data_IF_744932615944
#
_entry.id   IF_744932615944
#
_cell.length_a   1.000
_cell.length_b   1.000
_cell.length_c   1.000
_cell.angle_alpha   90.00
_cell.angle_beta   90.00
_cell.angle_gamma   90.00
#
_symmetry.space_group_name_H-M   'P 1'
#
loop_
_entity.id
_entity.type
_entity.pdbx_description
1 polymer ?
2 non-polymer ?
3 non-polymer ?
4 non-polymer ?
5 water ?
#
# COMPACT_ATOMS: atom_id res chain seq x y z
N UNK A 2 -36.85 -30.62 2.98
CA UNK A 2 -36.31 -31.08 4.27
C UNK A 2 -35.40 -30.03 4.88
N UNK A 3 -34.67 -29.31 4.03
CA UNK A 3 -33.91 -28.13 4.44
C UNK A 3 -34.44 -26.93 3.67
N UNK A 4 -34.48 -25.78 4.34
CA UNK A 4 -35.07 -24.58 3.76
C UNK A 4 -34.17 -23.38 4.05
N UNK A 5 -34.33 -22.35 3.22
CA UNK A 5 -33.67 -21.07 3.45
C UNK A 5 -34.50 -20.25 4.43
N UNK A 6 -33.85 -19.74 5.46
CA UNK A 6 -34.55 -18.94 6.47
C UNK A 6 -34.57 -17.46 6.09
N UNK A 25 -41.93 -9.59 4.83
CA UNK A 25 -42.16 -8.33 5.54
C UNK A 25 -43.54 -8.27 6.18
N UNK A 26 -44.58 -8.11 5.37
CA UNK A 26 -45.95 -8.10 5.84
C UNK A 26 -46.69 -9.40 5.49
N UNK A 27 -45.95 -10.41 5.05
CA UNK A 27 -46.48 -11.72 4.68
C UNK A 27 -45.31 -12.65 4.50
N UNK A 28 -45.42 -13.86 5.03
CA UNK A 28 -44.35 -14.87 4.93
C UNK A 28 -44.66 -15.75 3.73
N UNK A 29 -43.82 -15.67 2.71
CA UNK A 29 -43.93 -16.52 1.53
C UNK A 29 -43.43 -17.92 1.85
N UNK A 30 -43.80 -18.86 0.99
CA UNK A 30 -43.32 -20.23 1.07
C UNK A 30 -41.79 -20.28 1.09
N UNK A 31 -41.18 -21.06 1.97
CA UNK A 31 -39.72 -21.14 2.00
C UNK A 31 -39.17 -21.85 0.78
N UNK A 32 -37.99 -21.41 0.36
CA UNK A 32 -37.25 -22.06 -0.71
C UNK A 32 -36.65 -23.37 -0.20
N UNK A 33 -36.89 -24.46 -0.91
CA UNK A 33 -36.32 -25.74 -0.53
C UNK A 33 -34.88 -25.85 -1.05
N UNK A 34 -33.99 -26.33 -0.20
CA UNK A 34 -32.56 -26.38 -0.50
C UNK A 34 -32.05 -27.81 -0.39
N UNK A 35 -30.90 -28.11 -0.99
CA UNK A 35 -30.27 -29.41 -0.77
C UNK A 35 -29.80 -29.52 0.67
N UNK A 36 -29.45 -30.74 1.04
CA UNK A 36 -28.94 -31.01 2.37
C UNK A 36 -27.53 -30.45 2.53
N UNK A 37 -27.17 -30.04 3.75
CA UNK A 37 -25.77 -29.63 3.99
C UNK A 37 -24.80 -30.77 3.81
N UNK A 38 -25.25 -32.02 3.91
CA UNK A 38 -24.37 -33.16 3.68
C UNK A 38 -23.80 -33.15 2.27
N UNK A 39 -24.54 -32.58 1.32
CA UNK A 39 -24.08 -32.50 -0.07
C UNK A 39 -23.73 -31.09 -0.49
N UNK A 40 -24.01 -30.07 0.32
CA UNK A 40 -23.69 -28.69 -0.07
C UNK A 40 -23.54 -27.86 1.22
N UNK A 41 -22.29 -27.61 1.59
CA UNK A 41 -21.97 -27.06 2.91
C UNK A 41 -22.68 -25.74 3.18
N UNK A 42 -22.95 -24.97 2.13
CA UNK A 42 -23.28 -23.57 2.32
C UNK A 42 -24.69 -23.33 2.81
N UNK A 43 -25.55 -24.35 2.85
CA UNK A 43 -26.94 -24.10 3.21
C UNK A 43 -27.19 -24.37 4.70
N UNK A 44 -26.13 -24.64 5.46
CA UNK A 44 -26.28 -24.75 6.91
C UNK A 44 -26.89 -23.48 7.45
N UNK A 45 -27.83 -23.61 8.39
CA UNK A 45 -28.52 -22.44 8.95
C UNK A 45 -27.54 -21.48 9.60
N UNK A 46 -27.76 -20.17 9.39
CA UNK A 46 -26.97 -19.15 10.09
C UNK A 46 -27.16 -19.29 11.59
N UNK A 47 -26.09 -19.06 12.34
CA UNK A 47 -26.19 -19.02 13.79
C UNK A 47 -25.00 -18.24 14.34
N UNK A 48 -25.10 -17.89 15.62
CA UNK A 48 -23.97 -17.28 16.32
C UNK A 48 -22.72 -18.14 16.23
N UNK A 49 -22.85 -19.43 15.97
CA UNK A 49 -21.71 -20.31 15.90
C UNK A 49 -21.05 -20.33 14.52
N UNK A 50 -21.62 -19.65 13.52
CA UNK A 50 -20.94 -19.61 12.23
C UNK A 50 -20.97 -18.27 11.50
N UNK A 51 -21.78 -17.29 11.91
CA UNK A 51 -21.74 -15.96 11.28
C UNK A 51 -22.31 -14.93 12.26
N UNK A 52 -21.65 -13.78 12.36
CA UNK A 52 -22.13 -12.71 13.23
C UNK A 52 -22.07 -11.39 12.47
N UNK A 53 -23.05 -10.54 12.76
CA UNK A 53 -23.22 -9.27 12.06
C UNK A 53 -23.00 -8.11 13.02
N UNK A 54 -22.59 -6.98 12.47
CA UNK A 54 -22.53 -5.74 13.23
C UNK A 54 -23.96 -5.27 13.49
N UNK A 55 -24.58 -5.78 14.55
CA UNK A 55 -25.98 -5.48 14.80
C UNK A 55 -26.15 -4.10 15.42
N UNK A 56 -25.08 -3.51 15.88
CA UNK A 56 -25.24 -2.14 16.44
C UNK A 56 -24.97 -1.14 15.32
N UNK A 57 -24.59 -1.64 14.16
CA UNK A 57 -24.30 -0.76 13.03
C UNK A 57 -25.34 -0.99 11.93
N UNK A 58 -25.53 0.03 11.13
CA UNK A 58 -26.52 0.00 10.07
C UNK A 58 -25.90 -0.02 8.68
N UNK A 62 -28.43 -0.81 3.62
CA UNK A 62 -29.45 -1.82 3.87
C UNK A 62 -28.88 -3.20 4.11
N UNK A 63 -27.76 -3.50 3.46
CA UNK A 63 -27.11 -4.81 3.61
C UNK A 63 -26.58 -4.94 5.04
N UNK A 64 -26.84 -6.04 5.73
CA UNK A 64 -26.23 -6.25 7.04
C UNK A 64 -24.71 -6.29 6.92
N UNK A 65 -24.03 -5.75 7.92
CA UNK A 65 -22.57 -5.67 7.92
C UNK A 65 -22.03 -6.90 8.62
N UNK A 66 -21.19 -7.66 7.92
CA UNK A 66 -20.65 -8.89 8.49
C UNK A 66 -19.54 -8.54 9.48
N UNK A 67 -19.66 -9.06 10.69
CA UNK A 67 -18.63 -8.91 11.71
C UNK A 67 -17.63 -10.05 11.65
N UNK A 68 -18.12 -11.27 11.50
CA UNK A 68 -17.23 -12.41 11.35
C UNK A 68 -18.01 -13.65 10.99
N UNK A 69 -17.27 -14.71 10.69
CA UNK A 69 -17.91 -15.98 10.41
C UNK A 69 -16.86 -16.99 10.05
N UNK A 70 -17.32 -18.24 9.87
CA UNK A 70 -16.47 -19.24 9.27
C UNK A 70 -16.22 -18.86 7.81
N UNK A 71 -15.12 -19.39 7.25
CA UNK A 71 -14.82 -19.02 5.88
C UNK A 71 -15.92 -19.50 4.94
N UNK A 72 -16.57 -20.62 5.28
CA UNK A 72 -17.70 -21.09 4.49
C UNK A 72 -18.82 -20.06 4.49
N UNK A 73 -19.14 -19.50 5.65
CA UNK A 73 -20.20 -18.49 5.67
C UNK A 73 -19.77 -17.21 4.99
N UNK A 74 -18.50 -16.83 5.13
CA UNK A 74 -18.04 -15.63 4.41
C UNK A 74 -18.17 -15.83 2.90
N UNK A 75 -17.85 -17.03 2.42
CA UNK A 75 -17.99 -17.30 0.98
C UNK A 75 -19.46 -17.27 0.57
N UNK A 76 -20.33 -17.84 1.41
CA UNK A 76 -21.76 -17.82 1.07
C UNK A 76 -22.26 -16.39 0.92
N UNK A 77 -21.90 -15.52 1.86
CA UNK A 77 -22.33 -14.13 1.80
C UNK A 77 -21.63 -13.35 0.69
N UNK A 78 -20.41 -13.77 0.33
CA UNK A 78 -19.68 -13.17 -0.79
C UNK A 78 -20.43 -13.39 -2.10
N UNK A 79 -21.23 -14.44 -2.16
CA UNK A 79 -21.94 -14.89 -3.35
C UNK A 79 -23.41 -15.14 -3.02
N UNK A 80 -24.00 -14.24 -2.22
CA UNK A 80 -25.32 -14.46 -1.64
C UNK A 80 -26.41 -14.40 -2.71
N UNK A 81 -27.37 -15.31 -2.62
CA UNK A 81 -28.34 -15.38 -3.71
C UNK A 81 -29.32 -14.22 -3.71
N UNK A 82 -29.53 -13.56 -2.57
CA UNK A 82 -30.64 -12.63 -2.48
C UNK A 82 -30.32 -11.26 -3.07
N UNK A 83 -29.06 -10.84 -3.04
CA UNK A 83 -28.69 -9.51 -3.53
C UNK A 83 -27.19 -9.44 -3.74
N UNK A 84 -26.78 -8.44 -4.52
CA UNK A 84 -25.37 -8.16 -4.74
C UNK A 84 -24.80 -7.42 -3.53
N UNK A 85 -23.48 -7.54 -3.35
CA UNK A 85 -22.79 -6.91 -2.22
C UNK A 85 -21.42 -6.43 -2.68
N UNK A 86 -21.39 -5.41 -3.55
CA UNK A 86 -20.09 -4.96 -4.12
C UNK A 86 -19.10 -4.50 -3.08
N UNK A 87 -19.55 -3.87 -1.99
CA UNK A 87 -18.60 -3.40 -0.98
C UNK A 87 -17.93 -4.57 -0.29
N UNK A 88 -18.68 -5.62 0.04
CA UNK A 88 -18.10 -6.81 0.64
C UNK A 88 -17.18 -7.53 -0.34
N UNK A 89 -17.58 -7.64 -1.61
CA UNK A 89 -16.71 -8.27 -2.60
C UNK A 89 -15.36 -7.57 -2.66
N UNK A 90 -15.37 -6.24 -2.70
CA UNK A 90 -14.11 -5.49 -2.81
C UNK A 90 -13.25 -5.70 -1.56
N UNK A 91 -13.84 -5.54 -0.38
CA UNK A 91 -13.08 -5.66 0.86
C UNK A 91 -12.57 -7.08 1.06
N UNK A 92 -13.41 -8.06 0.77
CA UNK A 92 -12.98 -9.45 0.85
C UNK A 92 -11.77 -9.70 -0.04
N UNK A 93 -11.86 -9.33 -1.32
CA UNK A 93 -10.77 -9.69 -2.22
C UNK A 93 -9.47 -8.95 -1.87
N UNK A 94 -9.57 -7.77 -1.23
CA UNK A 94 -8.38 -7.08 -0.74
C UNK A 94 -7.77 -7.78 0.47
N UNK A 95 -8.60 -8.36 1.35
CA UNK A 95 -8.11 -8.76 2.67
C UNK A 95 -8.06 -10.26 2.91
N UNK A 96 -8.59 -11.09 1.99
CA UNK A 96 -8.84 -12.50 2.34
C UNK A 96 -7.56 -13.28 2.60
N UNK A 97 -6.41 -12.84 2.07
CA UNK A 97 -5.20 -13.63 2.23
C UNK A 97 -4.78 -13.71 3.68
N UNK A 98 -5.28 -12.81 4.53
CA UNK A 98 -5.00 -12.87 5.95
C UNK A 98 -5.83 -13.95 6.66
N UNK A 99 -6.76 -14.63 5.98
CA UNK A 99 -7.48 -15.72 6.61
C UNK A 99 -7.75 -16.90 5.70
N UNK A 100 -7.34 -16.86 4.43
CA UNK A 100 -7.69 -17.91 3.49
C UNK A 100 -6.63 -17.91 2.37
N UNK A 101 -6.17 -19.12 1.97
CA UNK A 101 -5.17 -19.13 0.90
C UNK A 101 -5.85 -18.95 -0.46
N UNK A 102 -5.14 -18.37 -1.45
CA UNK A 102 -5.74 -18.23 -2.78
C UNK A 102 -6.25 -19.54 -3.37
N UNK A 103 -5.47 -20.63 -3.31
CA UNK A 103 -5.96 -21.93 -3.77
C UNK A 103 -7.22 -22.34 -3.03
N UNK A 104 -7.23 -22.11 -1.72
CA UNK A 104 -8.39 -22.45 -0.91
C UNK A 104 -9.60 -21.64 -1.33
N UNK A 105 -9.40 -20.35 -1.62
CA UNK A 105 -10.50 -19.50 -2.06
C UNK A 105 -11.08 -20.00 -3.38
N UNK A 106 -10.21 -20.34 -4.35
CA UNK A 106 -10.73 -20.82 -5.62
C UNK A 106 -11.51 -22.12 -5.43
N UNK A 107 -10.99 -23.04 -4.60
CA UNK A 107 -11.71 -24.29 -4.36
C UNK A 107 -13.07 -24.03 -3.70
N UNK A 108 -13.12 -23.09 -2.75
CA UNK A 108 -14.39 -22.75 -2.12
C UNK A 108 -15.38 -22.14 -3.12
N UNK A 109 -14.90 -21.28 -4.03
CA UNK A 109 -15.81 -20.71 -5.00
C UNK A 109 -16.32 -21.76 -5.99
N UNK A 110 -15.46 -22.69 -6.38
CA UNK A 110 -15.88 -23.77 -7.26
C UNK A 110 -16.89 -24.66 -6.54
N UNK A 111 -16.64 -24.94 -5.26
CA UNK A 111 -17.58 -25.73 -4.47
C UNK A 111 -18.93 -25.01 -4.37
N UNK A 112 -18.88 -23.70 -4.21
CA UNK A 112 -20.10 -22.89 -4.18
C UNK A 112 -20.86 -22.97 -5.50
N UNK A 113 -20.13 -23.05 -6.62
CA UNK A 113 -20.74 -23.02 -7.95
C UNK A 113 -21.51 -24.30 -8.23
N UNK A 114 -20.98 -25.42 -7.77
CA UNK A 114 -21.47 -26.74 -8.18
C UNK A 114 -22.61 -27.13 -7.23
N UNK A 115 -23.77 -26.53 -7.47
CA UNK A 115 -24.90 -26.61 -6.55
C UNK A 115 -25.72 -27.84 -6.90
N UNK A 116 -25.89 -28.78 -5.98
CA UNK A 116 -26.79 -29.91 -6.23
C UNK A 116 -28.24 -29.51 -6.04
N UNK A 117 -29.13 -30.16 -6.81
CA UNK A 117 -30.54 -29.87 -6.63
C UNK A 117 -31.13 -30.69 -5.47
N UNK A 118 -32.17 -30.16 -4.80
CA UNK A 118 -32.81 -30.93 -3.73
C UNK A 118 -33.35 -32.25 -4.25
N UNK A 119 -33.28 -33.27 -3.40
CA UNK A 119 -33.73 -34.60 -3.80
C UNK A 119 -35.22 -34.57 -4.10
N UNK A 120 -35.65 -34.96 -5.29
CA UNK A 120 -37.08 -34.91 -5.62
C UNK A 120 -37.88 -35.78 -4.67
N UNK A 121 -39.08 -35.31 -4.32
CA UNK A 121 -40.01 -36.07 -3.51
C UNK A 121 -40.81 -37.04 -4.38
N UNK A 122 -41.36 -38.07 -3.73
CA UNK A 122 -42.30 -38.97 -4.40
C UNK A 122 -43.52 -38.17 -4.87
N UNK A 123 -43.47 -37.71 -6.12
CA UNK A 123 -44.42 -36.81 -6.73
C UNK A 123 -43.72 -36.21 -7.94
N UNK A 124 -42.50 -35.71 -7.70
CA UNK A 124 -41.63 -35.32 -8.80
C UNK A 124 -41.20 -36.54 -9.60
N UNK A 125 -40.87 -37.63 -8.93
CA UNK A 125 -40.37 -38.85 -9.60
C UNK A 125 -41.42 -39.49 -10.51
N UNK A 135 -41.25 -29.99 -14.75
CA UNK A 135 -40.39 -29.68 -13.62
C UNK A 135 -41.23 -29.08 -12.49
N UNK A 136 -41.05 -29.57 -11.27
CA UNK A 136 -41.87 -29.14 -10.15
C UNK A 136 -41.72 -27.64 -9.92
N UNK A 137 -42.71 -27.05 -9.25
CA UNK A 137 -42.66 -25.61 -8.99
C UNK A 137 -41.53 -25.26 -8.04
N UNK A 138 -41.26 -26.12 -7.05
CA UNK A 138 -40.17 -25.89 -6.12
C UNK A 138 -38.82 -25.90 -6.82
N UNK A 139 -38.64 -26.84 -7.75
CA UNK A 139 -37.37 -26.96 -8.47
C UNK A 139 -37.18 -25.80 -9.43
N UNK A 140 -38.25 -25.37 -10.11
CA UNK A 140 -38.15 -24.18 -10.95
C UNK A 140 -37.73 -22.97 -10.13
N UNK A 141 -38.38 -22.78 -8.97
CA UNK A 141 -37.95 -21.73 -8.04
C UNK A 141 -36.48 -21.84 -7.70
N UNK A 142 -36.03 -23.06 -7.39
CA UNK A 142 -34.66 -23.26 -6.96
C UNK A 142 -33.66 -22.85 -8.04
N UNK A 143 -33.91 -23.25 -9.29
CA UNK A 143 -32.96 -22.91 -10.34
C UNK A 143 -32.95 -21.42 -10.64
N UNK A 144 -34.09 -20.77 -10.51
CA UNK A 144 -34.25 -19.37 -10.86
C UNK A 144 -33.84 -18.42 -9.73
N UNK A 145 -34.25 -18.74 -8.50
CA UNK A 145 -34.01 -17.87 -7.35
C UNK A 145 -32.70 -18.16 -6.65
N UNK A 146 -32.14 -19.35 -6.82
CA UNK A 146 -30.95 -19.71 -6.06
C UNK A 146 -29.77 -20.06 -6.95
N UNK A 147 -29.89 -21.06 -7.83
CA UNK A 147 -28.74 -21.54 -8.59
C UNK A 147 -28.19 -20.46 -9.51
N UNK A 148 -29.03 -19.92 -10.40
CA UNK A 148 -28.48 -18.95 -11.35
C UNK A 148 -27.93 -17.70 -10.65
N UNK A 149 -28.64 -17.08 -9.69
CA UNK A 149 -28.03 -15.90 -9.03
C UNK A 149 -26.72 -16.20 -8.34
N UNK A 150 -26.62 -17.32 -7.62
CA UNK A 150 -25.35 -17.64 -6.95
C UNK A 150 -24.24 -17.84 -7.97
N UNK A 151 -24.53 -18.56 -9.04
CA UNK A 151 -23.51 -18.81 -10.06
C UNK A 151 -23.03 -17.49 -10.69
N UNK A 152 -23.96 -16.57 -10.96
CA UNK A 152 -23.55 -15.28 -11.51
C UNK A 152 -22.78 -14.45 -10.48
N UNK A 153 -23.12 -14.56 -9.19
CA UNK A 153 -22.33 -13.88 -8.17
C UNK A 153 -20.90 -14.38 -8.19
N UNK A 154 -20.73 -15.69 -8.34
CA UNK A 154 -19.38 -16.28 -8.36
C UNK A 154 -18.61 -15.75 -9.56
N UNK A 155 -19.24 -15.72 -10.73
CA UNK A 155 -18.54 -15.21 -11.91
C UNK A 155 -18.17 -13.74 -11.72
N UNK A 156 -19.00 -12.98 -10.99
CA UNK A 156 -18.64 -11.60 -10.72
C UNK A 156 -17.43 -11.52 -9.81
N UNK A 157 -17.37 -12.40 -8.80
CA UNK A 157 -16.20 -12.45 -7.93
C UNK A 157 -14.96 -12.81 -8.73
N UNK A 158 -15.05 -13.79 -9.63
CA UNK A 158 -13.89 -14.12 -10.47
C UNK A 158 -13.45 -12.92 -11.29
N UNK A 159 -14.41 -12.17 -11.83
CA UNK A 159 -14.08 -11.00 -12.63
C UNK A 159 -13.36 -9.96 -11.80
N UNK A 160 -13.90 -9.65 -10.61
CA UNK A 160 -13.25 -8.70 -9.73
C UNK A 160 -11.87 -9.20 -9.32
N UNK A 161 -11.74 -10.52 -9.13
CA UNK A 161 -10.47 -11.08 -8.68
C UNK A 161 -9.38 -10.89 -9.73
N UNK A 162 -9.67 -11.23 -10.99
CA UNK A 162 -8.64 -11.09 -12.00
C UNK A 162 -8.43 -9.65 -12.39
N UNK A 163 -9.45 -8.79 -12.22
CA UNK A 163 -9.30 -7.39 -12.60
C UNK A 163 -8.41 -6.64 -11.62
N UNK A 164 -8.58 -6.88 -10.32
CA UNK A 164 -7.96 -6.04 -9.30
C UNK A 164 -6.87 -6.76 -8.51
N UNK A 165 -6.73 -8.07 -8.62
CA UNK A 165 -5.73 -8.80 -7.86
C UNK A 165 -5.07 -9.86 -8.73
N UNK A 166 -4.71 -9.47 -9.96
CA UNK A 166 -4.16 -10.46 -10.87
C UNK A 166 -2.81 -10.98 -10.40
N UNK A 167 -2.11 -10.23 -9.53
CA UNK A 167 -0.85 -10.74 -9.00
C UNK A 167 -1.01 -12.09 -8.29
N UNK A 168 -2.22 -12.42 -7.78
CA UNK A 168 -2.39 -13.75 -7.19
C UNK A 168 -2.07 -14.82 -8.23
N UNK A 169 -2.45 -14.57 -9.48
CA UNK A 169 -2.32 -15.49 -10.60
C UNK A 169 -0.94 -15.44 -11.23
N UNK A 170 -0.27 -14.27 -11.16
CA UNK A 170 1.14 -14.21 -11.54
C UNK A 170 2.01 -14.94 -10.54
N UNK A 171 1.62 -14.95 -9.27
CA UNK A 171 2.44 -15.56 -8.25
C UNK A 171 2.26 -17.07 -8.18
N UNK A 172 1.16 -17.58 -8.74
CA UNK A 172 0.82 -19.00 -8.65
C UNK A 172 0.22 -19.40 -10.00
N UNK A 173 1.05 -19.88 -10.92
CA UNK A 173 0.56 -20.25 -12.24
C UNK A 173 -0.50 -21.34 -12.17
N UNK A 174 -0.39 -22.25 -11.20
CA UNK A 174 -1.40 -23.30 -11.06
C UNK A 174 -2.77 -22.70 -10.74
N UNK A 175 -2.81 -21.61 -9.98
CA UNK A 175 -4.07 -20.97 -9.65
C UNK A 175 -4.78 -20.51 -10.91
N UNK A 176 -4.03 -19.89 -11.84
CA UNK A 176 -4.61 -19.45 -13.10
C UNK A 176 -5.05 -20.64 -13.95
N UNK A 177 -4.22 -21.68 -14.03
CA UNK A 177 -4.61 -22.86 -14.80
C UNK A 177 -5.92 -23.44 -14.27
N UNK A 178 -6.05 -23.54 -12.94
CA UNK A 178 -7.30 -24.03 -12.38
C UNK A 178 -8.47 -23.13 -12.77
N UNK A 179 -8.29 -21.82 -12.69
CA UNK A 179 -9.39 -20.90 -12.95
C UNK A 179 -9.80 -20.96 -14.42
N UNK A 180 -8.81 -20.95 -15.32
CA UNK A 180 -9.14 -21.01 -16.73
C UNK A 180 -9.79 -22.33 -17.09
N UNK A 181 -9.29 -23.43 -16.54
CA UNK A 181 -9.93 -24.72 -16.76
C UNK A 181 -11.36 -24.71 -16.23
N UNK A 182 -11.60 -24.11 -15.07
CA UNK A 182 -12.95 -24.14 -14.53
C UNK A 182 -13.91 -23.34 -15.41
N UNK A 183 -13.52 -22.11 -15.78
CA UNK A 183 -14.45 -21.30 -16.56
C UNK A 183 -14.69 -21.88 -17.94
N UNK A 184 -13.73 -22.65 -18.48
CA UNK A 184 -13.94 -23.36 -19.73
C UNK A 184 -15.03 -24.42 -19.60
N UNK A 185 -15.29 -24.89 -18.38
CA UNK A 185 -16.30 -25.92 -18.13
C UNK A 185 -17.69 -25.34 -17.93
N UNK A 186 -17.81 -24.02 -17.75
CA UNK A 186 -19.11 -23.43 -17.46
C UNK A 186 -19.97 -23.49 -18.72
N UNK A 187 -21.12 -24.13 -18.61
CA UNK A 187 -22.04 -24.27 -19.73
C UNK A 187 -23.19 -23.28 -19.61
N UNK A 188 -23.80 -22.96 -20.75
CA UNK A 188 -24.98 -22.13 -20.75
C UNK A 188 -24.78 -20.79 -21.43
N UNK A 189 -25.65 -20.47 -22.40
CA UNK A 189 -25.60 -19.18 -23.07
C UNK A 189 -25.68 -18.03 -22.07
N UNK A 190 -26.43 -18.20 -20.98
CA UNK A 190 -26.60 -17.13 -20.02
C UNK A 190 -25.29 -16.72 -19.36
N UNK A 191 -24.32 -17.62 -19.31
CA UNK A 191 -23.07 -17.35 -18.61
C UNK A 191 -21.89 -17.16 -19.55
N UNK A 192 -22.10 -17.31 -20.87
CA UNK A 192 -20.99 -17.19 -21.79
C UNK A 192 -20.41 -15.78 -21.80
N UNK A 193 -21.25 -14.76 -21.67
CA UNK A 193 -20.75 -13.39 -21.68
C UNK A 193 -19.89 -13.11 -20.45
N UNK A 194 -20.22 -13.71 -19.32
CA UNK A 194 -19.38 -13.56 -18.14
C UNK A 194 -18.04 -14.27 -18.35
N UNK A 195 -18.09 -15.50 -18.85
CA UNK A 195 -16.87 -16.26 -19.10
C UNK A 195 -15.96 -15.49 -20.05
N UNK A 196 -16.54 -14.94 -21.12
CA UNK A 196 -15.73 -14.24 -22.10
C UNK A 196 -15.23 -12.92 -21.56
N UNK A 197 -15.96 -12.30 -20.61
CA UNK A 197 -15.45 -11.11 -19.96
C UNK A 197 -14.27 -11.42 -19.05
N UNK A 198 -14.32 -12.53 -18.33
CA UNK A 198 -13.20 -12.94 -17.49
C UNK A 198 -11.98 -13.27 -18.36
N UNK A 199 -12.20 -14.03 -19.43
CA UNK A 199 -11.09 -14.41 -20.31
C UNK A 199 -10.46 -13.18 -20.95
N UNK A 200 -11.28 -12.19 -21.31
CA UNK A 200 -10.76 -10.97 -21.90
C UNK A 200 -9.84 -10.23 -20.93
N UNK A 201 -10.24 -10.14 -19.66
CA UNK A 201 -9.38 -9.50 -18.66
C UNK A 201 -8.06 -10.25 -18.52
N UNK A 202 -8.12 -11.57 -18.43
CA UNK A 202 -6.91 -12.37 -18.33
C UNK A 202 -6.01 -12.13 -19.53
N UNK A 203 -6.60 -12.15 -20.74
CA UNK A 203 -5.86 -11.85 -21.96
C UNK A 203 -5.10 -10.53 -21.84
N UNK A 204 -5.79 -9.47 -21.42
CA UNK A 204 -5.15 -8.17 -21.31
C UNK A 204 -4.06 -8.17 -20.25
N UNK A 205 -4.31 -8.82 -19.11
CA UNK A 205 -3.33 -8.81 -18.03
C UNK A 205 -2.06 -9.57 -18.43
N UNK A 206 -2.21 -10.67 -19.16
CA UNK A 206 -1.04 -11.41 -19.63
C UNK A 206 -0.20 -10.59 -20.61
N UNK A 207 -0.86 -9.77 -21.43
CA UNK A 207 -0.12 -8.97 -22.42
C UNK A 207 0.80 -7.97 -21.75
N UNK A 208 0.30 -7.27 -20.74
CA UNK A 208 1.06 -6.21 -20.07
C UNK A 208 2.37 -6.72 -19.48
N UNK A 217 5.23 8.29 -21.58
CA UNK A 217 4.66 9.32 -20.72
C UNK A 217 4.30 10.58 -21.53
N UNK A 218 3.08 11.06 -21.33
CA UNK A 218 2.55 12.21 -22.07
C UNK A 218 2.29 13.37 -21.11
N UNK A 219 2.40 14.58 -21.63
CA UNK A 219 2.20 15.80 -20.86
C UNK A 219 1.14 16.66 -21.51
N UNK A 220 0.13 17.07 -20.72
CA UNK A 220 -0.90 17.98 -21.22
C UNK A 220 -0.38 19.40 -21.33
N UNK A 221 0.64 19.74 -20.55
CA UNK A 221 1.34 21.02 -20.61
C UNK A 221 2.82 20.74 -20.42
N UNK A 222 3.69 21.56 -21.01
CA UNK A 222 5.11 21.21 -21.09
C UNK A 222 5.77 21.22 -19.72
N UNK A 223 6.46 20.14 -19.34
CA UNK A 223 7.17 20.14 -18.07
C UNK A 223 8.34 21.10 -18.11
N UNK A 224 8.74 21.67 -16.97
CA UNK A 224 9.85 22.63 -16.97
C UNK A 224 11.17 21.99 -17.38
N UNK A 225 12.12 22.79 -17.86
CA UNK A 225 13.43 22.24 -18.22
C UNK A 225 14.13 21.64 -17.00
N UNK A 226 14.85 20.55 -17.23
CA UNK A 226 15.70 19.95 -16.20
C UNK A 226 16.72 20.97 -15.74
N UNK A 227 16.95 21.03 -14.42
CA UNK A 227 17.88 22.00 -13.85
C UNK A 227 19.22 21.31 -13.53
N UNK A 228 20.32 21.99 -13.87
CA UNK A 228 21.66 21.48 -13.68
C UNK A 228 22.51 22.50 -12.97
N UNK A 229 23.40 22.02 -12.10
CA UNK A 229 24.21 22.88 -11.25
C UNK A 229 25.67 22.72 -11.66
N UNK A 230 26.46 22.01 -10.85
CA UNK A 230 27.85 21.73 -11.17
C UNK A 230 27.98 20.47 -12.02
N UNK A 231 27.36 19.36 -11.60
CA UNK A 231 27.31 18.18 -12.45
C UNK A 231 26.47 18.48 -13.68
N UNK A 232 26.97 18.07 -14.83
CA UNK A 232 26.30 18.35 -16.10
C UNK A 232 25.76 17.07 -16.70
N UNK A 233 24.81 17.18 -17.65
CA UNK A 233 24.20 15.97 -18.21
C UNK A 233 25.24 14.94 -18.63
N UNK A 234 24.99 13.69 -18.24
CA UNK A 234 25.87 12.59 -18.59
C UNK A 234 27.03 12.36 -17.64
N UNK A 235 27.36 13.30 -16.77
CA UNK A 235 28.50 13.17 -15.87
C UNK A 235 28.14 12.44 -14.59
N UNK A 236 27.54 11.25 -14.71
CA UNK A 236 26.90 10.64 -13.54
C UNK A 236 27.89 10.20 -12.47
N UNK A 237 29.18 10.06 -12.79
CA UNK A 237 30.13 9.68 -11.74
C UNK A 237 30.43 10.85 -10.79
N UNK A 238 30.16 12.09 -11.20
CA UNK A 238 30.35 13.24 -10.32
C UNK A 238 29.12 13.60 -9.52
N UNK A 239 28.00 12.91 -9.73
CA UNK A 239 26.75 13.23 -9.04
C UNK A 239 26.90 13.12 -7.54
N UNK A 240 26.39 14.11 -6.81
CA UNK A 240 26.41 14.12 -5.36
C UNK A 240 25.44 15.19 -4.89
N UNK A 241 25.20 15.22 -3.57
CA UNK A 241 24.21 16.14 -3.01
C UNK A 241 24.52 17.59 -3.39
N UNK A 242 25.80 17.98 -3.36
CA UNK A 242 26.14 19.38 -3.54
C UNK A 242 26.43 19.74 -4.99
N UNK A 243 26.65 18.76 -5.87
CA UNK A 243 26.95 19.06 -7.27
C UNK A 243 25.72 19.04 -8.16
N UNK A 244 24.69 18.29 -7.77
CA UNK A 244 23.44 18.32 -8.49
C UNK A 244 22.66 19.57 -8.09
N UNK A 245 21.66 19.91 -8.90
CA UNK A 245 20.85 21.08 -8.60
C UNK A 245 19.80 20.73 -7.56
N UNK A 246 19.65 21.54 -6.49
CA UNK A 246 18.67 21.20 -5.45
C UNK A 246 17.24 21.10 -5.98
N UNK A 247 16.87 21.94 -6.94
CA UNK A 247 15.54 21.79 -7.55
C UNK A 247 15.38 20.40 -8.15
N UNK A 248 16.37 19.97 -8.94
CA UNK A 248 16.23 18.71 -9.67
C UNK A 248 16.36 17.50 -8.75
N UNK A 249 17.17 17.60 -7.69
CA UNK A 249 17.18 16.54 -6.68
C UNK A 249 15.78 16.30 -6.16
N UNK A 250 15.09 17.38 -5.76
CA UNK A 250 13.75 17.22 -5.22
C UNK A 250 12.78 16.72 -6.28
N UNK A 251 12.86 17.25 -7.51
CA UNK A 251 11.98 16.77 -8.58
C UNK A 251 12.18 15.28 -8.85
N UNK A 252 13.44 14.86 -8.98
CA UNK A 252 13.69 13.46 -9.35
C UNK A 252 13.36 12.52 -8.21
N UNK A 253 13.63 12.93 -6.96
CA UNK A 253 13.21 12.09 -5.86
C UNK A 253 11.69 12.03 -5.75
N UNK A 254 11.01 13.11 -6.12
CA UNK A 254 9.55 13.11 -6.11
C UNK A 254 8.97 12.17 -7.16
N UNK A 255 9.50 12.23 -8.39
CA UNK A 255 9.05 11.28 -9.42
C UNK A 255 9.29 9.85 -8.98
N UNK A 256 10.42 9.60 -8.34
CA UNK A 256 10.75 8.25 -7.89
C UNK A 256 9.80 7.82 -6.78
N UNK A 257 9.57 8.70 -5.79
CA UNK A 257 8.71 8.31 -4.67
C UNK A 257 7.26 8.22 -5.10
N UNK A 258 6.83 9.08 -6.03
CA UNK A 258 5.48 8.98 -6.58
C UNK A 258 5.28 7.63 -7.25
N UNK A 259 6.27 7.18 -8.03
CA UNK A 259 6.15 5.87 -8.68
C UNK A 259 6.08 4.76 -7.65
N UNK A 260 6.93 4.81 -6.62
CA UNK A 260 6.93 3.74 -5.63
C UNK A 260 5.61 3.70 -4.88
N UNK A 261 5.10 4.88 -4.50
CA UNK A 261 3.82 4.96 -3.81
C UNK A 261 2.70 4.42 -4.68
N UNK A 262 2.67 4.79 -5.96
CA UNK A 262 1.60 4.38 -6.86
C UNK A 262 1.52 2.86 -6.99
N UNK A 263 2.64 2.17 -6.89
CA UNK A 263 2.64 0.72 -7.14
C UNK A 263 2.25 -0.13 -5.93
N UNK A 264 2.01 0.47 -4.77
CA UNK A 264 1.69 -0.34 -3.59
C UNK A 264 0.25 -0.81 -3.68
N UNK A 265 0.04 -2.13 -3.55
CA UNK A 265 -1.30 -2.67 -3.52
C UNK A 265 -1.76 -2.84 -2.08
N UNK A 266 -3.05 -2.62 -1.82
CA UNK A 266 -3.57 -2.75 -0.45
C UNK A 266 -3.29 -4.10 0.23
N UNK A 267 -3.35 -5.23 -0.49
CA UNK A 267 -3.10 -6.51 0.17
C UNK A 267 -1.67 -6.64 0.70
N UNK A 268 -0.74 -5.81 0.20
CA UNK A 268 0.62 -5.81 0.73
C UNK A 268 0.68 -5.30 2.17
N UNK A 269 -0.36 -4.58 2.61
CA UNK A 269 -0.45 -3.99 3.94
C UNK A 269 -1.31 -4.78 4.91
N UNK A 270 -2.13 -5.70 4.41
CA UNK A 270 -3.09 -6.41 5.24
C UNK A 270 -2.40 -7.51 6.02
N UNK A 271 -2.78 -7.69 7.28
CA UNK A 271 -2.22 -8.75 8.08
C UNK A 271 -0.75 -8.57 8.37
N UNK A 272 -0.24 -7.33 8.23
CA UNK A 272 1.16 -7.00 8.49
C UNK A 272 2.10 -7.92 7.73
N UNK A 273 1.71 -8.34 6.52
CA UNK A 273 2.49 -9.36 5.82
C UNK A 273 3.88 -8.85 5.43
N UNK A 274 4.10 -7.54 5.40
CA UNK A 274 5.42 -7.06 5.00
C UNK A 274 6.45 -7.27 6.09
N UNK A 275 6.04 -7.66 7.29
CA UNK A 275 6.95 -7.97 8.39
C UNK A 275 7.10 -9.46 8.64
N UNK A 276 6.40 -10.29 7.88
CA UNK A 276 6.36 -11.70 8.18
C UNK A 276 7.19 -12.50 7.17
N UNK A 277 7.16 -13.82 7.32
CA UNK A 277 8.06 -14.75 6.65
C UNK A 277 8.19 -14.50 5.15
N UNK A 278 7.05 -14.48 4.44
CA UNK A 278 7.05 -14.37 2.98
C UNK A 278 6.93 -12.92 2.48
N UNK A 279 7.48 -11.96 3.23
CA UNK A 279 7.29 -10.55 2.92
C UNK A 279 7.73 -10.20 1.50
N UNK A 280 8.79 -10.84 1.00
CA UNK A 280 9.32 -10.43 -0.30
C UNK A 280 8.35 -10.77 -1.42
N UNK A 281 7.61 -11.87 -1.27
CA UNK A 281 6.62 -12.27 -2.27
C UNK A 281 5.33 -11.48 -2.10
N UNK A 282 4.92 -11.21 -0.85
CA UNK A 282 3.60 -10.68 -0.60
C UNK A 282 3.55 -9.17 -0.55
N UNK A 283 4.69 -8.51 -0.30
CA UNK A 283 4.71 -7.05 -0.18
C UNK A 283 5.86 -6.40 -0.96
N UNK A 284 6.07 -6.79 -2.23
CA UNK A 284 7.30 -6.33 -2.90
C UNK A 284 7.31 -4.83 -3.14
N UNK A 285 6.17 -4.24 -3.49
CA UNK A 285 6.17 -2.80 -3.75
C UNK A 285 6.24 -1.99 -2.46
N UNK A 286 5.53 -2.46 -1.44
CA UNK A 286 5.63 -1.81 -0.12
C UNK A 286 7.07 -1.83 0.39
N UNK A 287 7.76 -2.96 0.24
CA UNK A 287 9.13 -3.06 0.76
C UNK A 287 10.06 -2.13 -0.01
N UNK A 288 9.87 -2.01 -1.32
CA UNK A 288 10.67 -1.05 -2.09
C UNK A 288 10.46 0.36 -1.60
N UNK A 289 9.22 0.71 -1.25
CA UNK A 289 8.95 2.04 -0.72
C UNK A 289 9.64 2.25 0.63
N UNK A 290 9.50 1.27 1.53
CA UNK A 290 10.11 1.39 2.84
C UNK A 290 11.62 1.45 2.72
N UNK A 291 12.21 0.61 1.87
CA UNK A 291 13.66 0.55 1.75
C UNK A 291 14.22 1.79 1.09
N UNK A 292 13.50 2.35 0.11
CA UNK A 292 13.92 3.64 -0.42
C UNK A 292 13.99 4.69 0.68
N UNK A 293 12.96 4.74 1.53
CA UNK A 293 12.92 5.78 2.55
C UNK A 293 14.04 5.60 3.56
N UNK A 294 14.28 4.34 3.97
CA UNK A 294 15.39 4.04 4.85
C UNK A 294 16.70 4.52 4.27
N UNK A 295 16.94 4.18 3.00
CA UNK A 295 18.23 4.51 2.40
C UNK A 295 18.38 6.01 2.21
N UNK A 296 17.31 6.69 1.80
CA UNK A 296 17.41 8.13 1.57
C UNK A 296 17.62 8.88 2.88
N UNK A 297 16.91 8.46 3.94
CA UNK A 297 17.06 9.12 5.23
C UNK A 297 18.48 8.98 5.75
N UNK A 298 19.02 7.77 5.68
CA UNK A 298 20.41 7.54 6.05
C UNK A 298 21.38 8.34 5.18
N UNK A 299 21.08 8.47 3.89
CA UNK A 299 21.96 9.23 3.01
C UNK A 299 21.99 10.72 3.40
N UNK A 300 20.84 11.30 3.70
CA UNK A 300 20.86 12.69 4.18
C UNK A 300 21.68 12.82 5.46
N UNK A 301 21.50 11.89 6.41
CA UNK A 301 22.32 11.92 7.63
C UNK A 301 23.81 11.84 7.31
N UNK A 302 24.17 10.89 6.43
CA UNK A 302 25.56 10.69 6.05
C UNK A 302 26.15 11.95 5.44
N UNK A 303 25.40 12.60 4.54
CA UNK A 303 25.92 13.81 3.88
C UNK A 303 26.28 14.87 4.90
N UNK A 304 25.45 15.02 5.92
CA UNK A 304 25.69 16.04 6.95
C UNK A 304 26.90 15.68 7.80
N UNK A 305 26.91 14.47 8.36
CA UNK A 305 27.89 14.11 9.38
C UNK A 305 29.26 13.88 8.78
N UNK A 306 29.33 13.47 7.51
CA UNK A 306 30.62 13.27 6.86
C UNK A 306 31.19 14.56 6.29
N UNK A 307 30.44 15.65 6.33
CA UNK A 307 30.99 16.96 5.96
C UNK A 307 31.75 17.46 7.17
N UNK A 308 33.06 17.16 7.23
CA UNK A 308 33.83 17.45 8.44
C UNK A 308 34.15 18.94 8.55
N UNK A 309 34.46 19.58 7.41
CA UNK A 309 34.67 21.02 7.41
C UNK A 309 33.39 21.72 7.83
N UNK A 310 33.50 22.59 8.84
CA UNK A 310 32.33 23.24 9.42
C UNK A 310 31.51 23.99 8.38
N UNK A 311 32.17 24.84 7.58
CA UNK A 311 31.43 25.67 6.64
C UNK A 311 30.77 24.81 5.56
N UNK A 312 31.46 23.76 5.14
CA UNK A 312 30.88 22.82 4.19
C UNK A 312 29.64 22.13 4.77
N UNK A 313 29.69 21.77 6.05
CA UNK A 313 28.55 21.08 6.68
C UNK A 313 27.36 22.01 6.81
N UNK A 314 27.58 23.28 7.14
CA UNK A 314 26.46 24.22 7.19
C UNK A 314 25.87 24.38 5.80
N UNK A 315 26.71 24.38 4.77
CA UNK A 315 26.18 24.51 3.42
C UNK A 315 25.42 23.24 3.01
N UNK A 316 25.89 22.08 3.48
CA UNK A 316 25.19 20.83 3.19
C UNK A 316 23.82 20.84 3.84
N UNK A 317 23.76 21.19 5.14
CA UNK A 317 22.46 21.27 5.81
C UNK A 317 21.55 22.29 5.12
N UNK A 318 22.10 23.45 4.74
CA UNK A 318 21.28 24.47 4.08
C UNK A 318 20.71 23.95 2.76
N UNK A 319 21.52 23.20 2.00
CA UNK A 319 21.05 22.64 0.73
C UNK A 319 19.93 21.65 0.96
N UNK A 320 20.05 20.83 2.00
CA UNK A 320 19.01 19.85 2.32
C UNK A 320 17.72 20.57 2.70
N UNK A 321 17.83 21.70 3.39
CA UNK A 321 16.63 22.47 3.69
C UNK A 321 16.01 23.03 2.41
N UNK A 322 16.85 23.40 1.42
CA UNK A 322 16.29 23.88 0.15
C UNK A 322 15.58 22.75 -0.59
N UNK A 323 16.17 21.55 -0.60
CA UNK A 323 15.50 20.38 -1.17
C UNK A 323 14.17 20.15 -0.47
N UNK A 324 14.15 20.28 0.86
CA UNK A 324 12.89 20.18 1.60
C UNK A 324 11.88 21.19 1.10
N UNK A 325 12.29 22.45 0.91
CA UNK A 325 11.35 23.46 0.42
C UNK A 325 10.75 23.03 -0.91
N UNK A 326 11.56 22.50 -1.82
CA UNK A 326 11.02 22.11 -3.12
C UNK A 326 10.11 20.90 -2.97
N UNK A 327 10.48 19.94 -2.12
CA UNK A 327 9.54 18.87 -1.78
C UNK A 327 8.19 19.47 -1.38
N UNK A 328 8.21 20.47 -0.50
CA UNK A 328 6.95 21.09 -0.05
C UNK A 328 6.21 21.72 -1.21
N UNK A 329 6.93 22.49 -2.04
CA UNK A 329 6.29 23.11 -3.20
C UNK A 329 5.62 22.06 -4.07
N UNK A 330 6.17 20.85 -4.14
CA UNK A 330 5.64 19.78 -4.97
C UNK A 330 4.61 18.93 -4.23
N UNK A 331 4.26 19.30 -3.00
CA UNK A 331 3.37 18.48 -2.17
C UNK A 331 3.91 17.07 -2.00
N UNK A 332 5.23 16.89 -1.99
CA UNK A 332 5.81 15.59 -1.63
C UNK A 332 6.13 15.59 -0.14
N UNK A 333 5.11 15.27 0.66
CA UNK A 333 5.29 15.23 2.10
C UNK A 333 6.04 14.01 2.56
N UNK A 334 6.09 12.96 1.74
CA UNK A 334 7.00 11.87 2.01
C UNK A 334 8.45 12.37 2.05
N UNK A 335 8.85 13.12 1.02
CA UNK A 335 10.21 13.68 1.01
C UNK A 335 10.46 14.67 2.12
N UNK A 336 9.47 15.52 2.42
CA UNK A 336 9.63 16.47 3.53
C UNK A 336 9.94 15.74 4.82
N UNK A 337 9.16 14.70 5.13
CA UNK A 337 9.33 14.06 6.42
C UNK A 337 10.51 13.11 6.45
N UNK A 338 10.99 12.66 5.29
CA UNK A 338 12.25 11.94 5.24
C UNK A 338 13.40 12.83 5.70
N UNK A 339 13.38 14.09 5.27
CA UNK A 339 14.44 15.01 5.71
C UNK A 339 14.29 15.35 7.18
N UNK A 340 13.06 15.59 7.65
CA UNK A 340 12.83 15.81 9.07
C UNK A 340 13.36 14.63 9.88
N UNK A 341 13.04 13.41 9.43
CA UNK A 341 13.56 12.22 10.09
C UNK A 341 15.09 12.23 10.15
N UNK A 342 15.75 12.65 9.06
CA UNK A 342 17.21 12.66 9.03
C UNK A 342 17.79 13.66 10.04
N UNK A 343 17.22 14.86 10.12
CA UNK A 343 17.80 15.85 11.03
C UNK A 343 17.46 15.55 12.48
N UNK A 344 16.45 14.70 12.72
CA UNK A 344 16.16 14.24 14.08
C UNK A 344 17.07 13.11 14.53
N UNK A 345 17.85 12.52 13.64
CA UNK A 345 18.77 11.48 14.07
C UNK A 345 19.74 12.07 15.10
N UNK A 346 20.14 11.24 16.08
CA UNK A 346 20.92 11.76 17.19
C UNK A 346 22.24 12.35 16.70
N UNK A 347 22.87 11.70 15.72
CA UNK A 347 24.16 12.17 15.23
C UNK A 347 24.08 13.55 14.59
N UNK A 348 22.94 13.89 13.98
CA UNK A 348 22.75 15.22 13.40
C UNK A 348 22.19 16.20 14.43
N UNK A 349 21.15 15.76 15.15
CA UNK A 349 20.45 16.63 16.09
C UNK A 349 21.40 17.28 17.09
N UNK A 350 22.44 16.54 17.52
CA UNK A 350 23.36 17.08 18.52
C UNK A 350 24.35 18.11 17.98
N UNK A 351 24.30 18.46 16.69
CA UNK A 351 25.29 19.37 16.10
C UNK A 351 24.86 20.82 16.30
N UNK A 352 24.89 21.26 17.57
CA UNK A 352 24.39 22.59 17.90
C UNK A 352 25.08 23.69 17.10
N UNK A 353 26.40 23.60 16.93
CA UNK A 353 27.09 24.66 16.20
C UNK A 353 26.62 24.75 14.76
N UNK A 354 26.26 23.61 14.16
CA UNK A 354 25.79 23.60 12.77
C UNK A 354 24.41 24.25 12.65
N UNK A 355 23.49 23.94 13.58
CA UNK A 355 22.18 24.57 13.50
C UNK A 355 22.22 26.05 13.85
N UNK A 356 23.14 26.47 14.72
CA UNK A 356 23.21 27.88 15.05
C UNK A 356 23.85 28.69 13.93
N UNK A 357 24.65 28.04 13.08
CA UNK A 357 25.30 28.74 11.97
C UNK A 357 24.37 28.90 10.77
N UNK A 358 23.27 28.15 10.72
CA UNK A 358 22.29 28.35 9.66
C UNK A 358 21.82 29.78 9.64
N UNK A 359 21.64 30.31 8.44
CA UNK A 359 20.88 31.55 8.26
C UNK A 359 19.52 31.40 8.91
N UNK A 360 19.07 32.47 9.56
CA UNK A 360 17.74 32.45 10.16
C UNK A 360 16.67 32.07 9.16
N UNK A 361 16.82 32.51 7.91
CA UNK A 361 15.81 32.19 6.89
C UNK A 361 15.73 30.68 6.68
N UNK A 362 16.87 29.99 6.76
CA UNK A 362 16.88 28.54 6.59
C UNK A 362 16.32 27.85 7.82
N UNK A 363 16.67 28.36 9.00
CA UNK A 363 16.14 27.86 10.26
C UNK A 363 14.62 27.88 10.28
N UNK A 364 14.02 28.99 9.88
CA UNK A 364 12.57 29.08 9.96
C UNK A 364 11.91 28.07 9.02
N UNK A 365 12.51 27.83 7.86
CA UNK A 365 11.96 26.83 6.94
C UNK A 365 12.04 25.44 7.55
N UNK A 366 13.20 25.10 8.09
CA UNK A 366 13.38 23.79 8.72
C UNK A 366 12.37 23.59 9.85
N UNK A 367 12.24 24.59 10.73
CA UNK A 367 11.44 24.38 11.92
C UNK A 367 9.95 24.34 11.60
N UNK A 368 9.50 25.07 10.57
CA UNK A 368 8.11 24.93 10.17
C UNK A 368 7.82 23.51 9.70
N UNK A 369 8.77 22.88 9.00
CA UNK A 369 8.52 21.51 8.55
C UNK A 369 8.58 20.52 9.71
N UNK A 370 9.51 20.74 10.65
CA UNK A 370 9.57 19.86 11.82
C UNK A 370 8.25 19.87 12.57
N UNK A 371 7.61 21.04 12.66
CA UNK A 371 6.38 21.14 13.41
C UNK A 371 5.22 20.37 12.76
N UNK A 372 5.30 20.08 11.45
CA UNK A 372 4.29 19.22 10.82
C UNK A 372 4.17 17.89 11.55
N UNK A 373 5.29 17.37 12.05
CA UNK A 373 5.33 16.04 12.65
C UNK A 373 4.91 16.03 14.11
N UNK A 374 4.90 17.18 14.77
CA UNK A 374 4.70 17.20 16.21
C UNK A 374 3.24 16.90 16.56
N UNK A 375 3.05 16.48 17.81
CA UNK A 375 1.74 16.10 18.34
C UNK A 375 1.05 15.10 17.41
N UNK A 376 1.75 14.01 17.13
CA UNK A 376 1.24 12.95 16.27
C UNK A 376 0.79 13.49 14.92
N UNK A 377 1.67 14.28 14.29
CA UNK A 377 1.49 14.76 12.92
C UNK A 377 0.22 15.59 12.76
N UNK A 378 -0.16 16.30 13.82
CA UNK A 378 -1.37 17.12 13.79
C UNK A 378 -1.36 18.08 12.60
N UNK A 379 -0.31 18.90 12.50
CA UNK A 379 -0.28 19.91 11.45
C UNK A 379 -0.13 19.30 10.07
N UNK A 380 0.63 18.20 9.96
CA UNK A 380 0.71 17.49 8.68
C UNK A 380 -0.67 17.02 8.23
N UNK A 381 -1.44 16.41 9.14
CA UNK A 381 -2.73 15.88 8.75
C UNK A 381 -3.68 16.99 8.31
N UNK A 382 -3.57 18.18 8.92
CA UNK A 382 -4.37 19.30 8.44
C UNK A 382 -3.96 19.67 7.02
N UNK A 383 -2.65 19.68 6.75
CA UNK A 383 -2.16 20.07 5.43
C UNK A 383 -2.54 19.05 4.36
N UNK A 384 -2.49 17.75 4.70
CA UNK A 384 -2.85 16.72 3.73
C UNK A 384 -4.30 16.87 3.26
N UNK A 385 -5.22 17.17 4.18
CA UNK A 385 -6.63 17.19 3.80
C UNK A 385 -6.97 18.36 2.90
N UNK A 386 -6.07 19.35 2.79
CA UNK A 386 -6.35 20.56 2.04
C UNK A 386 -5.60 20.64 0.71
N UNK A 387 -4.60 19.81 0.48
CA UNK A 387 -3.74 20.02 -0.68
C UNK A 387 -4.46 19.59 -1.95
N UNK A 388 -3.96 20.07 -3.07
CA UNK A 388 -4.48 19.63 -4.34
C UNK A 388 -3.46 18.78 -5.08
N UNK A 389 -3.91 17.78 -5.83
CA UNK A 389 -2.98 16.88 -6.53
C UNK A 389 -2.19 17.63 -7.58
N UNK A 390 -1.00 17.12 -7.97
CA UNK A 390 -0.41 15.87 -7.45
C UNK A 390 0.32 16.03 -6.11
N UNK A 391 0.37 14.93 -5.35
CA UNK A 391 1.05 14.94 -4.07
C UNK A 391 1.60 13.54 -3.80
N UNK A 392 2.56 13.44 -2.90
CA UNK A 392 2.99 12.17 -2.34
C UNK A 392 2.81 12.21 -0.84
N UNK A 393 1.82 11.52 -0.29
CA UNK A 393 1.60 11.55 1.16
C UNK A 393 2.73 10.85 1.90
N UNK A 394 2.89 11.26 3.16
CA UNK A 394 3.81 10.57 4.05
C UNK A 394 3.30 9.16 4.29
N UNK A 395 4.10 8.18 3.88
CA UNK A 395 3.67 6.79 3.93
C UNK A 395 3.71 6.20 5.32
N UNK A 396 4.66 6.62 6.15
CA UNK A 396 4.87 5.96 7.43
C UNK A 396 3.67 5.99 8.35
N UNK A 397 2.84 7.03 8.25
CA UNK A 397 1.72 7.12 9.17
C UNK A 397 0.69 6.02 8.89
N UNK A 398 0.53 5.62 7.63
CA UNK A 398 -0.39 4.53 7.32
C UNK A 398 0.12 3.21 7.88
N UNK A 399 1.42 2.94 7.67
CA UNK A 399 2.05 1.74 8.22
C UNK A 399 1.86 1.66 9.73
N UNK A 400 2.04 2.78 10.42
CA UNK A 400 1.86 2.80 11.87
C UNK A 400 0.41 2.53 12.26
N UNK A 401 -0.55 3.16 11.58
CA UNK A 401 -1.95 2.93 11.90
C UNK A 401 -2.39 1.50 11.59
N UNK A 402 -1.84 0.89 10.54
CA UNK A 402 -2.18 -0.49 10.25
C UNK A 402 -1.61 -1.42 11.30
N UNK A 403 -0.35 -1.19 11.70
CA UNK A 403 0.24 -2.00 12.77
C UNK A 403 -0.55 -1.86 14.07
N UNK A 404 -1.01 -0.65 14.38
CA UNK A 404 -1.83 -0.46 15.57
C UNK A 404 -3.12 -1.26 15.46
N UNK A 405 -3.77 -1.19 14.30
CA UNK A 405 -5.04 -1.89 14.11
C UNK A 405 -4.85 -3.40 14.13
N UNK A 406 -3.78 -3.90 13.51
CA UNK A 406 -3.52 -5.33 13.54
C UNK A 406 -3.29 -5.80 14.97
N UNK A 407 -2.57 -5.02 15.76
CA UNK A 407 -2.21 -5.44 17.12
C UNK A 407 -3.40 -5.32 18.07
N UNK A 408 -4.28 -4.35 17.85
CA UNK A 408 -5.37 -4.04 18.74
C UNK A 408 -6.66 -4.80 18.51
N UNK A 409 -6.70 -5.68 17.52
CA UNK A 409 -7.88 -6.48 17.19
C UNK A 409 -7.47 -7.92 16.97
N UNK A 410 -8.27 -8.85 17.49
CA UNK A 410 -7.99 -10.27 17.36
C UNK A 410 -8.34 -10.77 15.95
N UNK A 411 -7.51 -11.68 15.43
CA UNK A 411 -7.82 -12.28 14.13
C UNK A 411 -9.11 -13.09 14.18
N UNK A 412 -9.46 -13.63 15.34
CA UNK A 412 -10.61 -14.50 15.48
C UNK A 412 -11.59 -13.96 16.52
N UNK A 413 -12.86 -14.27 16.33
CA UNK A 413 -13.86 -14.13 17.39
C UNK A 413 -13.95 -15.45 18.13
N UNK A 414 -13.80 -15.42 19.45
CA UNK A 414 -13.72 -16.63 20.23
C UNK A 414 -15.10 -17.25 20.40
N UNK A 415 -15.20 -18.56 20.15
CA UNK A 415 -16.43 -19.32 20.28
C UNK A 415 -16.17 -20.59 21.07
N UNK A 416 -17.25 -21.23 21.52
CA UNK A 416 -17.13 -22.51 22.18
C UNK A 416 -16.56 -23.56 21.23
N UNK A 417 -17.08 -23.64 20.01
CA UNK A 417 -16.53 -24.49 19.00
C UNK A 417 -15.49 -23.78 18.16
N UNK A 418 -15.55 -23.98 16.84
CA UNK A 418 -14.60 -23.31 15.95
C UNK A 418 -14.73 -21.81 16.08
N UNK A 419 -13.60 -21.14 16.28
CA UNK A 419 -13.63 -19.69 16.36
C UNK A 419 -13.81 -19.09 14.97
N UNK A 420 -14.47 -17.94 14.92
CA UNK A 420 -14.82 -17.30 13.67
C UNK A 420 -13.73 -16.31 13.26
N UNK A 421 -13.55 -16.17 11.94
CA UNK A 421 -12.70 -15.12 11.40
C UNK A 421 -13.29 -13.76 11.76
N UNK A 422 -12.47 -12.90 12.36
CA UNK A 422 -12.90 -11.53 12.67
C UNK A 422 -12.79 -10.70 11.40
N UNK A 423 -13.90 -10.57 10.67
CA UNK A 423 -13.82 -9.84 9.40
C UNK A 423 -13.82 -8.34 9.63
N UNK A 424 -14.48 -7.87 10.69
CA UNK A 424 -14.48 -6.43 10.97
C UNK A 424 -13.07 -5.90 11.11
N UNK A 425 -12.17 -6.70 11.70
CA UNK A 425 -10.76 -6.29 11.75
C UNK A 425 -10.23 -6.00 10.35
N UNK A 426 -10.53 -6.88 9.39
CA UNK A 426 -10.01 -6.70 8.04
C UNK A 426 -10.61 -5.47 7.39
N UNK A 427 -11.90 -5.22 7.64
CA UNK A 427 -12.55 -4.03 7.13
C UNK A 427 -11.87 -2.76 7.63
N UNK A 428 -11.57 -2.72 8.93
CA UNK A 428 -10.87 -1.58 9.51
C UNK A 428 -9.53 -1.36 8.83
N UNK A 429 -8.79 -2.44 8.55
CA UNK A 429 -7.53 -2.28 7.84
C UNK A 429 -7.78 -1.81 6.41
N UNK A 430 -8.79 -2.38 5.75
CA UNK A 430 -9.13 -1.95 4.39
C UNK A 430 -9.53 -0.48 4.34
N UNK A 431 -10.13 0.05 5.40
CA UNK A 431 -10.46 1.48 5.43
C UNK A 431 -9.19 2.30 5.28
N UNK A 432 -8.12 1.89 5.95
CA UNK A 432 -6.87 2.64 5.91
C UNK A 432 -6.21 2.50 4.55
N UNK A 433 -6.24 1.29 3.97
CA UNK A 433 -5.64 1.13 2.65
C UNK A 433 -6.45 1.85 1.59
N UNK A 434 -7.75 2.05 1.82
CA UNK A 434 -8.55 2.82 0.88
C UNK A 434 -8.08 4.26 0.81
N UNK A 435 -7.57 4.79 1.93
CA UNK A 435 -7.05 6.15 1.94
C UNK A 435 -5.77 6.24 1.12
N UNK A 436 -4.90 5.24 1.23
CA UNK A 436 -3.66 5.23 0.46
C UNK A 436 -3.97 5.34 -1.02
N UNK A 437 -4.97 4.59 -1.48
CA UNK A 437 -5.26 4.53 -2.90
C UNK A 437 -5.78 5.85 -3.46
N UNK A 438 -6.35 6.73 -2.62
CA UNK A 438 -6.88 7.99 -3.15
C UNK A 438 -5.83 8.79 -3.89
N UNK A 439 -4.55 8.65 -3.52
CA UNK A 439 -3.49 9.50 -4.03
C UNK A 439 -2.61 8.83 -5.07
N UNK A 440 -3.01 7.66 -5.57
CA UNK A 440 -2.14 6.90 -6.47
C UNK A 440 -2.33 7.20 -7.96
N UNK A 441 -3.30 8.02 -8.35
CA UNK A 441 -3.42 8.28 -9.78
C UNK A 441 -3.13 9.74 -10.11
N UNK A 442 -2.00 10.27 -9.64
CA UNK A 442 -1.71 11.70 -9.70
C UNK A 442 -0.31 11.92 -10.26
N UNK A 443 -0.14 11.83 -11.58
CA UNK A 443 1.19 11.99 -12.16
C UNK A 443 1.65 13.44 -12.06
N UNK A 444 2.97 13.61 -11.94
CA UNK A 444 3.61 14.91 -11.89
C UNK A 444 3.96 15.37 -13.29
N UNK A 445 3.82 16.68 -13.53
CA UNK A 445 4.24 17.27 -14.80
C UNK A 445 5.73 17.60 -14.74
N UNK A 446 6.53 16.54 -14.62
CA UNK A 446 7.96 16.65 -14.47
C UNK A 446 8.66 15.61 -15.34
N UNK A 447 9.74 16.00 -15.98
CA UNK A 447 10.45 15.10 -16.88
C UNK A 447 11.46 14.26 -16.08
N UNK A 448 11.49 12.94 -16.37
CA UNK A 448 12.46 12.07 -15.72
C UNK A 448 13.86 12.39 -16.24
N UNK A 449 14.85 12.39 -15.33
CA UNK A 449 16.25 12.44 -15.72
C UNK A 449 16.86 11.06 -15.46
N UNK A 450 17.12 10.25 -16.49
CA UNK A 450 17.48 8.84 -16.24
C UNK A 450 18.72 8.65 -15.40
N UNK A 451 19.79 9.43 -15.65
CA UNK A 451 21.00 9.28 -14.84
C UNK A 451 20.74 9.63 -13.37
N UNK A 452 20.04 10.74 -13.12
CA UNK A 452 19.74 11.10 -11.74
C UNK A 452 18.84 10.06 -11.09
N UNK A 453 17.90 9.50 -11.85
CA UNK A 453 17.02 8.48 -11.27
C UNK A 453 17.82 7.26 -10.84
N UNK A 454 18.75 6.81 -11.69
CA UNK A 454 19.59 5.67 -11.32
C UNK A 454 20.43 5.97 -10.08
N UNK A 455 20.96 7.20 -9.99
CA UNK A 455 21.75 7.59 -8.84
C UNK A 455 20.95 7.44 -7.55
N UNK A 456 19.70 7.90 -7.54
CA UNK A 456 18.93 7.82 -6.30
C UNK A 456 18.42 6.40 -6.04
N UNK A 457 18.23 5.60 -7.09
CA UNK A 457 17.86 4.19 -6.91
C UNK A 457 19.01 3.35 -6.36
N UNK A 458 20.25 3.79 -6.57
CA UNK A 458 21.43 3.00 -6.21
C UNK A 458 22.14 3.48 -4.95
N UNK A 459 21.56 4.43 -4.23
CA UNK A 459 22.23 4.93 -3.03
C UNK A 459 22.49 3.80 -2.05
N UNK A 460 23.69 3.77 -1.47
CA UNK A 460 24.06 2.76 -0.48
C UNK A 460 24.90 3.42 0.61
N UNK A 461 24.28 4.26 1.43
CA UNK A 461 25.07 5.00 2.43
C UNK A 461 25.82 4.10 3.39
N UNK A 462 25.31 2.90 3.67
CA UNK A 462 25.92 2.03 4.68
C UNK A 462 27.24 1.40 4.22
N UNK A 463 27.55 1.46 2.94
CA UNK A 463 28.72 0.73 2.45
C UNK A 463 28.58 -0.75 2.77
N UNK A 464 29.61 -1.31 3.41
CA UNK A 464 29.62 -2.70 3.87
C UNK A 464 29.25 -2.84 5.34
N UNK A 465 28.96 -1.73 6.02
CA UNK A 465 28.57 -1.80 7.41
C UNK A 465 27.14 -2.34 7.56
N UNK A 466 26.89 -3.02 8.68
CA UNK A 466 25.52 -3.27 9.08
C UNK A 466 24.87 -1.97 9.52
N UNK A 467 23.55 -2.00 9.71
CA UNK A 467 22.86 -0.78 10.15
C UNK A 467 23.37 -0.34 11.51
N UNK A 468 23.59 -1.28 12.43
CA UNK A 468 24.11 -0.94 13.74
C UNK A 468 25.51 -0.36 13.64
N UNK A 469 26.39 -1.02 12.89
CA UNK A 469 27.72 -0.48 12.64
C UNK A 469 27.66 0.91 12.06
N UNK A 470 26.80 1.10 11.05
CA UNK A 470 26.75 2.40 10.38
C UNK A 470 26.23 3.48 11.32
N UNK A 471 25.19 3.17 12.10
CA UNK A 471 24.67 4.11 13.08
C UNK A 471 25.74 4.51 14.10
N UNK A 472 26.50 3.53 14.59
CA UNK A 472 27.59 3.83 15.52
C UNK A 472 28.67 4.66 14.85
N UNK A 473 28.99 4.35 13.59
CA UNK A 473 29.97 5.13 12.84
C UNK A 473 29.56 6.60 12.76
N UNK A 474 28.29 6.85 12.40
CA UNK A 474 27.81 8.24 12.28
C UNK A 474 27.90 8.98 13.59
N UNK A 475 27.54 8.32 14.70
CA UNK A 475 27.60 9.03 15.96
C UNK A 475 29.04 9.36 16.34
N UNK A 476 29.96 8.41 16.11
CA UNK A 476 31.35 8.69 16.41
C UNK A 476 31.89 9.82 15.55
N UNK A 477 31.44 9.89 14.30
CA UNK A 477 31.87 10.99 13.43
C UNK A 477 31.30 12.31 13.92
N UNK A 478 30.02 12.29 14.34
CA UNK A 478 29.42 13.47 14.98
C UNK A 478 30.27 13.96 16.14
N UNK A 479 30.67 13.04 17.02
CA UNK A 479 31.51 13.42 18.16
C UNK A 479 32.85 13.99 17.70
N UNK A 480 33.40 13.46 16.59
CA UNK A 480 34.68 13.96 16.09
C UNK A 480 34.56 15.38 15.55
N UNK A 481 33.48 15.67 14.81
CA UNK A 481 33.39 16.95 14.11
C UNK A 481 32.88 18.07 15.01
N UNK A 482 32.10 17.74 16.03
CA UNK A 482 31.71 18.69 17.07
C UNK A 482 31.83 18.00 18.41
N UNK A 483 33.02 17.98 18.99
CA UNK A 483 33.20 17.30 20.27
C UNK A 483 32.37 17.95 21.36
N UNK A 484 32.00 17.15 22.35
CA UNK A 484 31.23 17.65 23.48
C UNK A 484 31.91 18.88 24.09
N UNK A 485 31.11 19.92 24.33
CA UNK A 485 31.55 21.12 25.01
C UNK A 485 32.65 21.88 24.25
N UNK A 486 32.83 21.63 22.96
CA UNK A 486 33.73 22.49 22.19
C UNK A 486 33.10 23.85 22.00
N UNK A 487 33.84 24.91 22.26
CA UNK A 487 33.27 26.24 22.12
C UNK A 487 33.18 26.67 20.66
N UNK A 488 33.97 26.04 19.77
CA UNK A 488 33.82 26.18 18.33
C UNK A 488 34.18 24.84 17.70
N UNK A 489 33.64 24.52 16.53
CA UNK A 489 34.00 23.25 15.87
C UNK A 489 35.44 23.27 15.42
N UNK A 490 36.15 22.15 15.53
CA UNK A 490 37.55 22.13 15.08
C UNK A 490 37.66 22.36 13.59
N UNK A 491 38.87 22.69 13.15
CA UNK A 491 39.09 22.89 11.73
C UNK A 491 39.38 21.54 11.06
N UNK A 492 38.65 21.27 10.00
CA UNK A 492 38.89 20.15 9.11
C UNK A 492 39.02 20.67 7.70
N UNK A 493 39.84 20.01 6.87
CA UNK A 493 39.98 20.46 5.48
C UNK A 493 38.70 20.31 4.68
N UNK A 494 38.54 21.21 3.71
CA UNK A 494 37.39 21.17 2.83
C UNK A 494 37.45 19.89 1.97
N UNK A 495 36.27 19.35 1.67
CA UNK A 495 36.25 18.08 0.94
C UNK A 495 36.38 18.27 -0.56
N UNK A 496 35.78 19.33 -1.10
CA UNK A 496 35.87 19.59 -2.53
C UNK A 496 36.30 21.03 -2.74
N UNK A 497 36.76 21.30 -3.95
CA UNK A 497 37.24 22.62 -4.29
C UNK A 497 36.17 23.51 -4.92
N UNK A 498 34.92 23.04 -5.01
CA UNK A 498 33.94 23.89 -5.66
C UNK A 498 33.21 24.76 -4.65
N UNK A 499 32.58 25.81 -5.19
CA UNK A 499 31.80 26.75 -4.39
C UNK A 499 30.77 26.00 -3.56
N UNK A 500 30.57 26.48 -2.33
CA UNK A 500 29.50 25.97 -1.48
C UNK A 500 28.18 26.67 -1.76
N UNK A 501 28.20 27.68 -2.62
CA UNK A 501 27.04 28.53 -2.88
C UNK A 501 25.95 27.74 -3.61
N UNK A 502 24.71 27.84 -3.13
CA UNK A 502 23.62 27.18 -3.82
C UNK A 502 23.20 28.00 -5.04
N UNK A 503 22.77 27.33 -6.11
CA UNK A 503 22.14 28.08 -7.21
C UNK A 503 20.75 28.57 -6.85
N UNK A 504 20.22 28.19 -5.70
CA UNK A 504 18.90 28.62 -5.28
C UNK A 504 17.80 27.74 -5.84
N UNK A 505 16.57 28.00 -5.40
CA UNK A 505 15.46 27.14 -5.76
C UNK A 505 14.48 27.86 -6.67
N UNK A 506 14.86 28.99 -7.26
CA UNK A 506 14.05 29.59 -8.32
C UNK A 506 14.32 28.85 -9.63
N UNK A 507 13.30 28.32 -10.29
CA UNK A 507 13.51 27.65 -11.58
C UNK A 507 13.99 28.64 -12.63
N UNK A 508 14.77 28.15 -13.59
CA UNK A 508 15.32 29.01 -14.64
C UNK A 508 14.44 29.04 -15.87
#
# INVERSE_FOLDING_TARGET
>A
MSYYHHHHHHLESTSLYKKAGFENLYFQEQPLRLPSPEVYRFVVKDSEENIVFEDNLQSRSGIPIIKGGTVVKLIERLTYHMYADPNFVRTFLTTYRSFCKPQELLSLLIERFEIPEPEPTDADKLAIEKGEQPISADLKRFRKEYVQPVQLRILNVFRHWVEHHFYDFERDLELLERLESFISSVRGKAMKKWVESIAKIIRRKKQAQANGVSHNITFESPPPPIEWHISKPGQFETFDLMTLHPIEIARQLTLLESDLYRKVQPSELVGSVWTKEDKEINSPNLLKMIRHTTNLTLWFEKCIVEAENFEERVAVLSRIIEILQVFQDLNNFNGVLEIVSAVNSVSVYRLDHTFEALQERKRKILDEAVELSQDHFKKYLVKLKSINPPCVPFFGIYLTNILKTEEGNNDFLKKKGKDLINFSKRRKVAEITGEIQQYQNQPYCLRIEPDMRRFFENLNPMGSASEKEFTDYLFNKSLEIEPRNCKQPPRFPRKSTFSLKSPGIRPNTGRHGS
#
